data_IF_029045796840
#
_entry.id   IF_029045796840
#
_cell.length_a   1.000
_cell.length_b   1.000
_cell.length_c   1.000
_cell.angle_alpha   90.00
_cell.angle_beta   90.00
_cell.angle_gamma   90.00
#
_symmetry.space_group_name_H-M   'P 1'
#
loop_
_entity.id
_entity.type
_entity.pdbx_description
1 polymer ?
#
# COMPACT_ATOMS: atom_id res chain seq x y z
N UNK A 1 10.96 -7.23 5.93
CA UNK A 1 10.09 -6.39 5.48
C UNK A 1 10.49 -4.92 5.10
N UNK A 2 10.29 -4.26 4.46
CA UNK A 2 10.87 -3.51 3.98
C UNK A 2 9.10 -2.31 3.88
N UNK A 3 8.83 -1.49 4.28
CA UNK A 3 8.18 -0.71 3.65
C UNK A 3 8.35 0.44 2.89
N UNK A 4 7.25 0.99 1.74
CA UNK A 4 7.98 1.83 1.14
C UNK A 4 6.45 2.97 1.43
N UNK A 5 7.07 3.59 1.40
CA UNK A 5 6.63 5.20 2.43
C UNK A 5 6.80 6.68 1.53
N UNK A 6 5.98 6.30 0.63
CA UNK A 6 6.34 8.02 -0.42
C UNK A 6 6.07 9.27 0.43
N UNK A 7 7.08 9.76 0.90
CA UNK A 7 6.47 11.47 2.07
C UNK A 7 5.14 12.25 1.49
N UNK A 8 4.88 12.25 0.24
CA UNK A 8 4.05 13.04 -0.48
C UNK A 8 2.83 12.16 -0.22
N UNK A 9 2.87 11.03 0.07
CA UNK A 9 1.24 10.36 0.25
C UNK A 9 0.92 10.25 1.92
N UNK A 10 1.94 10.07 2.40
CA UNK A 10 1.47 9.77 3.96
C UNK A 10 0.40 10.98 4.11
N UNK A 11 -0.92 10.51 4.90
CA UNK A 11 -1.98 11.51 5.28
C UNK A 11 -2.55 11.95 4.33
N UNK A 12 -2.62 11.73 2.81
CA UNK A 12 -2.57 12.77 2.03
C UNK A 12 -3.91 12.55 1.14
N UNK A 13 -4.43 11.34 1.04
CA UNK A 13 -5.14 10.66 0.61
C UNK A 13 -4.69 10.37 -1.10
N UNK A 14 -3.10 11.15 -1.14
CA UNK A 14 -3.09 10.59 -2.51
C UNK A 14 -1.93 9.33 -2.99
N UNK A 15 -2.03 8.70 -3.75
CA UNK A 15 -1.50 7.79 -4.11
C UNK A 15 -0.70 7.58 -5.64
N UNK A 16 1.01 6.81 -5.65
CA UNK A 16 1.47 6.96 -6.82
C UNK A 16 0.65 6.69 -7.85
N UNK A 17 0.93 6.20 -9.14
CA UNK A 17 0.14 5.57 -10.51
C UNK A 17 0.57 4.31 -9.91
N UNK A 18 -0.54 3.37 -10.68
CA UNK A 18 -0.55 1.89 -10.16
C UNK A 18 1.17 1.45 -10.89
N UNK A 19 0.67 2.08 -12.07
CA UNK A 19 2.21 1.98 -13.11
C UNK A 19 4.08 1.92 -12.13
N UNK A 20 3.78 3.16 -11.78
CA UNK A 20 5.03 3.85 -11.21
C UNK A 20 5.32 3.04 -10.31
N UNK A 21 4.61 2.64 -8.85
CA UNK A 21 4.53 1.98 -7.93
C UNK A 21 4.84 0.58 -8.34
N UNK A 22 4.20 -0.19 -9.05
CA UNK A 22 4.64 -1.22 -9.76
C UNK A 22 6.56 -1.02 -9.73
N UNK A 23 6.97 -0.24 -10.99
CA UNK A 23 8.16 -0.32 -11.22
C UNK A 23 9.30 -0.26 -9.50
N UNK A 24 8.62 0.81 -8.86
CA UNK A 24 9.75 1.17 -7.54
C UNK A 24 9.62 -0.06 -6.95
N UNK A 25 8.24 -0.49 -6.52
CA UNK A 25 8.46 -1.86 -5.78
C UNK A 25 9.17 -2.86 -6.36
N UNK A 26 9.09 -3.15 -7.39
CA UNK A 26 9.96 -4.38 -8.44
C UNK A 26 11.45 -3.45 -8.50
N UNK A 27 11.65 -2.53 -8.29
CA UNK A 27 13.27 -1.97 -8.54
C UNK A 27 13.77 -2.63 -6.85
N UNK A 28 13.10 -1.99 -5.55
CA UNK A 28 13.10 -2.62 -4.59
C UNK A 28 13.82 -4.07 -3.98
N UNK A 29 12.76 -4.95 -4.78
CA UNK A 29 12.62 -6.48 -5.08
C UNK A 29 13.84 -6.96 -5.47
N UNK A 30 14.18 -6.28 -6.63
CA UNK A 30 15.52 -6.61 -7.55
C UNK A 30 16.99 -6.27 -6.65
N UNK A 31 16.63 -5.44 -5.52
CA UNK A 31 17.64 -5.41 -4.83
C UNK A 31 18.06 -6.00 -3.51
N UNK A 32 16.56 -6.59 -2.97
CA UNK A 32 16.39 -7.13 -1.58
C UNK A 32 15.35 -8.18 -2.36
N UNK A 33 15.87 -9.24 -2.61
CA UNK A 33 15.13 -10.54 -3.44
C UNK A 33 14.63 -11.13 -1.79
N UNK A 34 14.63 -11.52 -0.98
CA UNK A 34 14.61 -12.27 0.23
C UNK A 34 13.26 -11.39 1.12
N UNK A 35 13.21 -10.08 0.95
CA UNK A 35 12.20 -9.19 1.66
C UNK A 35 11.18 -9.16 0.78
N UNK A 36 10.01 -9.27 2.03
CA UNK A 36 8.79 -8.64 1.43
C UNK A 36 8.46 -7.12 1.74
N UNK A 37 7.78 -6.73 0.65
CA UNK A 37 7.53 -5.00 0.31
C UNK A 37 6.03 -4.97 0.73
N UNK A 38 5.84 -4.06 1.32
CA UNK A 38 4.46 -3.00 1.63
C UNK A 38 4.32 -1.76 0.96
N UNK A 39 3.50 -1.18 0.97
CA UNK A 39 3.37 -0.52 0.69
C UNK A 39 2.28 0.66 1.98
N UNK A 40 2.81 2.05 2.21
CA UNK A 40 2.39 2.56 3.70
C UNK A 40 2.21 4.31 3.49
N UNK A 41 1.87 4.53 2.13
CA UNK A 41 1.23 5.77 1.33
C UNK A 41 0.06 6.08 2.36
N UNK A 42 -0.58 6.65 1.57
CA UNK A 42 -2.34 6.71 1.89
C UNK A 42 -2.75 5.51 1.68
N UNK A 43 -3.26 5.02 2.57
CA UNK A 43 -4.29 3.50 2.31
C UNK A 43 -5.91 4.03 2.92
N UNK A 44 -6.57 3.75 2.45
CA UNK A 44 -8.21 4.02 2.49
C UNK A 44 -8.84 2.39 1.89
N UNK A 45 -10.51 2.97 2.40
CA UNK A 45 -11.28 2.07 1.72
C UNK A 45 -11.72 2.60 0.46
N UNK A 46 -11.35 3.78 0.01
CA UNK A 46 -11.72 4.53 -1.28
C UNK A 46 -10.49 4.24 -2.66
N UNK A 47 -8.97 3.75 -1.86
CA UNK A 47 -8.04 3.09 -2.72
C UNK A 47 -7.52 1.92 -2.11
N UNK A 48 -8.20 1.27 -1.75
CA UNK A 48 -7.38 0.09 -1.45
C UNK A 48 -7.42 -1.17 -2.70
N UNK A 49 -8.60 -0.98 -3.22
CA UNK A 49 -9.31 -2.02 -4.46
C UNK A 49 -7.79 -1.59 -5.40
N UNK A 50 -7.53 -0.28 -5.79
CA UNK A 50 -6.66 -0.17 -7.06
C UNK A 50 -5.16 -0.70 -6.25
N UNK A 51 -4.51 -0.43 -5.18
CA UNK A 51 -3.35 -0.63 -4.61
C UNK A 51 -3.42 -1.76 -4.87
N UNK A 52 -4.45 -3.28 -4.47
CA UNK A 52 -4.18 -4.33 -4.41
C UNK A 52 -4.12 -5.40 -5.72
N UNK A 53 -4.35 -4.24 -6.66
CA UNK A 53 -4.61 -4.96 -8.05
C UNK A 53 -3.04 -4.46 -8.65
N UNK A 54 -2.03 -4.23 -7.71
CA UNK A 54 -0.90 -4.15 -8.19
C UNK A 54 0.14 -5.54 -7.25
N UNK A 55 0.25 -6.36 -7.91
CA UNK A 55 0.51 -7.78 -7.81
C UNK A 55 1.70 -8.39 -6.96
N UNK A 56 3.12 -6.93 -7.01
CA UNK A 56 3.86 -7.04 -6.16
C UNK A 56 4.45 -6.79 -5.00
N UNK A 57 2.69 -6.13 -4.64
CA UNK A 57 2.80 -5.37 -3.24
C UNK A 57 2.38 -6.94 -2.24
N UNK A 58 3.31 -6.64 -1.51
CA UNK A 58 3.09 -8.17 -0.12
C UNK A 58 1.98 -7.51 0.89
N UNK A 59 1.69 -6.51 1.58
CA UNK A 59 0.71 -6.03 2.10
C UNK A 59 0.73 -4.62 2.24
N UNK A 60 0.08 -3.98 3.49
CA UNK A 60 -0.32 -2.33 3.59
C UNK A 60 -0.06 -2.16 5.03
N UNK A 61 0.85 -1.15 5.30
CA UNK A 61 0.88 -0.55 6.07
C UNK A 61 -0.38 0.71 6.48
N UNK A 62 -0.99 0.85 7.48
CA UNK A 62 -2.11 1.16 7.39
C UNK A 62 -2.31 2.23 8.83
N UNK A 63 -2.11 3.85 8.37
CA UNK A 63 -1.62 4.93 9.01
C UNK A 63 -3.15 5.65 9.67
N UNK A 64 -3.53 6.82 9.06
CA UNK A 64 -4.70 7.62 9.93
C UNK A 64 -6.19 6.26 9.88
N UNK A 65 -6.22 5.85 8.77
CA UNK A 65 -7.68 4.95 8.46
C UNK A 65 -7.79 4.00 9.56
N UNK A 66 -6.75 3.41 10.30
CA UNK A 66 -6.54 2.71 11.24
C UNK A 66 -6.81 2.90 12.43
N UNK A 67 -7.20 4.16 13.15
CA UNK A 67 -7.90 4.93 14.09
C UNK A 67 -9.41 5.24 13.89
N UNK A 68 -10.29 4.71 12.98
CA UNK A 68 -11.45 4.51 12.68
C UNK A 68 -11.34 2.55 12.35
N UNK A 69 -12.55 2.17 13.49
CA UNK A 69 -12.36 0.68 13.10
C UNK A 69 -12.99 0.47 12.32
N UNK A 70 -14.56 1.34 11.48
CA UNK A 70 -14.69 1.27 10.74
C UNK A 70 -14.60 0.89 9.09
N UNK A 71 -13.42 2.14 9.08
CA UNK A 71 -12.35 2.35 8.01
C UNK A 71 -10.99 1.02 8.07
N UNK A 72 -11.02 0.70 8.80
CA UNK A 72 -10.27 -0.27 8.92
C UNK A 72 -10.50 -1.30 8.94
N UNK A 73 -11.48 -1.56 9.39
CA UNK A 73 -12.41 -3.34 8.79
C UNK A 73 -12.60 -3.08 7.33
N UNK A 74 -13.38 -2.26 6.88
CA UNK A 74 -13.56 -1.98 5.40
C UNK A 74 -12.08 -2.76 4.71
N UNK A 75 -11.24 -1.75 4.74
CA UNK A 75 -9.69 -2.07 4.15
C UNK A 75 -9.79 -3.40 4.25
N UNK A 76 -9.81 -4.02 5.33
CA UNK A 76 -9.29 -5.61 5.72
C UNK A 76 -10.30 -6.32 4.51
N UNK A 77 -11.54 -6.48 5.01
CA UNK A 77 -12.59 -6.40 3.89
C UNK A 77 -12.30 -6.83 2.11
N UNK A 78 -11.86 -5.44 1.77
CA UNK A 78 -11.46 -5.66 0.65
C UNK A 78 -10.06 -5.98 -0.12
N UNK A 79 -9.11 -5.54 0.77
CA UNK A 79 -8.34 -6.39 0.89
C UNK A 79 -8.21 -8.29 0.33
N UNK A 80 -8.95 -8.29 1.26
CA UNK A 80 -8.85 -10.15 0.71
C UNK A 80 -10.09 -10.55 0.27
N UNK A 81 -11.03 -9.39 -0.68
CA UNK A 81 -11.84 -9.94 -1.01
C UNK A 81 -11.71 -10.69 -2.84
#
# INVERSE_FOLDING_TARGET
IIAYEPIWSIGTGLIPKPKELFETINFIKKKNKDYKVIYGGSVNPNNVNELKSINNIDGFLIGGASQDSKKFIDIIKKTYN
#
